data_IF_345634701329
#
_entry.id   IF_345634701329
#
_cell.length_a   1.000
_cell.length_b   1.000
_cell.length_c   1.000
_cell.angle_alpha   90.00
_cell.angle_beta   90.00
_cell.angle_gamma   90.00
#
_symmetry.space_group_name_H-M   'P 1'
#
loop_
_entity.id
_entity.type
_entity.pdbx_description
1 polymer ?
#
# COMPACT_ATOMS: atom_id res chain seq x y z
N UNK A 1 29.44 1.35 3.77
CA UNK A 1 29.69 0.93 1.86
C UNK A 1 28.63 0.71 1.53
N UNK A 2 27.79 0.20 2.04
CA UNK A 2 26.21 -0.49 1.33
C UNK A 2 25.61 0.26 0.87
N UNK A 3 25.18 1.58 1.79
CA UNK A 3 24.46 2.97 1.29
C UNK A 3 24.86 3.74 -0.01
N UNK A 4 26.26 3.68 -0.30
CA UNK A 4 26.52 4.27 -1.82
C UNK A 4 26.44 3.56 -3.09
N UNK A 5 26.46 2.42 -2.77
CA UNK A 5 26.55 1.12 -3.80
C UNK A 5 24.78 1.35 -4.38
N UNK A 6 23.75 1.38 -3.00
CA UNK A 6 22.61 0.80 -3.16
C UNK A 6 21.91 2.49 -3.89
N UNK A 7 22.74 3.49 -2.87
CA UNK A 7 22.18 4.87 -4.02
C UNK A 7 22.89 5.09 -5.61
N UNK A 8 23.81 4.56 -5.62
CA UNK A 8 24.57 4.46 -7.13
C UNK A 8 23.22 3.66 -8.27
N UNK A 9 22.75 2.36 -7.68
CA UNK A 9 21.64 1.46 -8.42
C UNK A 9 20.82 2.31 -8.29
N UNK A 10 19.86 2.81 -7.76
CA UNK A 10 18.44 3.62 -7.79
C UNK A 10 18.96 4.62 -8.46
N UNK A 11 20.15 5.25 -8.59
CA UNK A 11 20.62 6.49 -9.72
C UNK A 11 20.40 6.08 -10.98
N UNK A 12 20.85 4.98 -10.86
CA UNK A 12 21.44 4.39 -12.24
C UNK A 12 19.74 3.81 -13.18
N UNK A 13 19.33 3.03 -11.89
CA UNK A 13 17.98 3.16 -12.63
C UNK A 13 17.14 4.26 -13.11
N UNK A 14 17.17 5.36 -12.29
CA UNK A 14 16.42 7.01 -12.74
C UNK A 14 16.74 7.33 -14.21
N UNK A 15 18.50 7.53 -14.09
CA UNK A 15 18.96 7.71 -15.14
C UNK A 15 18.54 6.93 -16.38
N UNK A 16 18.66 5.89 -16.47
CA UNK A 16 17.73 4.58 -17.43
C UNK A 16 16.95 4.53 -17.89
N UNK A 17 15.71 5.89 -17.37
CA UNK A 17 14.67 6.14 -17.57
C UNK A 17 13.28 4.83 -16.90
N UNK A 18 13.84 3.87 -16.17
CA UNK A 18 13.11 3.26 -15.91
C UNK A 18 12.03 3.95 -15.09
N UNK A 19 10.55 3.20 -15.01
CA UNK A 19 9.21 3.56 -14.46
C UNK A 19 9.54 2.81 -13.04
N UNK A 20 9.04 2.66 -11.77
CA UNK A 20 8.65 1.91 -11.12
C UNK A 20 8.27 0.60 -11.40
N UNK A 21 7.33 0.41 -12.30
CA UNK A 21 6.74 -0.60 -12.95
C UNK A 21 8.29 -1.58 -13.15
N UNK A 22 8.99 -0.93 -14.19
CA UNK A 22 10.24 -1.60 -14.58
C UNK A 22 10.59 -2.47 -13.33
N UNK A 23 11.13 -1.30 -12.05
CA UNK A 23 11.76 -1.65 -11.13
C UNK A 23 11.20 -2.69 -10.62
N UNK A 24 9.87 -2.41 -10.49
CA UNK A 24 9.25 -3.54 -9.89
C UNK A 24 9.34 -5.20 -10.53
N UNK A 25 9.33 -5.15 -11.82
CA UNK A 25 9.78 -5.84 -12.31
C UNK A 25 11.12 -6.44 -12.56
N UNK A 26 11.99 -6.14 -12.58
CA UNK A 26 13.16 -6.12 -12.26
C UNK A 26 14.00 -6.65 -10.89
N UNK A 27 13.09 -6.07 -10.22
CA UNK A 27 13.21 -7.15 -8.79
C UNK A 27 12.69 -8.62 -8.78
N UNK A 28 11.85 -8.67 -9.77
CA UNK A 28 10.82 -9.92 -9.50
C UNK A 28 9.73 -9.99 -8.27
N UNK A 29 9.30 -8.96 -7.93
CA UNK A 29 8.24 -8.92 -7.04
C UNK A 29 6.96 -9.52 -7.39
N UNK A 30 6.70 -9.46 -8.55
CA UNK A 30 5.36 -10.23 -9.00
C UNK A 30 5.81 -11.74 -9.04
N UNK A 31 6.96 -12.51 -9.15
CA UNK A 31 7.42 -14.04 -8.74
C UNK A 31 7.56 -14.30 -7.56
N UNK A 32 7.46 -13.16 -6.91
CA UNK A 32 7.69 -13.28 -4.83
C UNK A 32 6.21 -13.51 -4.19
N UNK A 33 5.30 -12.88 -5.06
CA UNK A 33 3.89 -12.83 -4.47
C UNK A 33 3.89 -11.96 -3.06
N UNK A 34 3.14 -12.96 -2.04
CA UNK A 34 3.37 -12.32 -0.65
C UNK A 34 4.65 -12.43 -0.26
N UNK A 35 5.52 -13.09 -0.74
CA UNK A 35 6.70 -13.47 -0.06
C UNK A 35 8.11 -11.99 -0.46
N UNK A 36 6.84 -11.53 -1.47
CA UNK A 36 7.58 -10.13 -1.79
C UNK A 36 8.02 -9.23 -0.78
N UNK A 37 6.60 -9.20 -0.42
CA UNK A 37 5.99 -8.49 1.24
C UNK A 37 7.27 -8.35 2.26
N UNK A 38 7.87 -9.77 2.64
CA UNK A 38 9.10 -9.86 3.43
C UNK A 38 10.52 -9.68 2.83
N UNK A 39 10.60 -9.37 1.39
CA UNK A 39 12.00 -9.03 1.19
C UNK A 39 12.58 -7.92 0.93
N UNK A 40 13.85 -8.10 1.01
CA UNK A 40 14.34 -6.89 0.93
C UNK A 40 14.36 -5.85 -0.43
N UNK A 41 13.65 -6.66 -1.35
CA UNK A 41 13.13 -6.08 -2.55
C UNK A 41 12.56 -5.47 -2.38
N UNK A 42 11.38 -5.59 -1.69
CA UNK A 42 10.24 -4.35 -1.34
C UNK A 42 10.59 -2.87 -0.82
N UNK A 43 12.07 -3.36 0.12
CA UNK A 43 12.49 -2.18 0.97
C UNK A 43 13.21 -1.26 0.04
N UNK A 44 13.71 -2.02 -1.30
CA UNK A 44 14.59 -1.36 -2.52
C UNK A 44 13.84 -0.92 -3.27
N UNK A 45 12.64 -1.35 -3.76
CA UNK A 45 11.58 -0.64 -4.04
C UNK A 45 10.74 0.36 -4.01
N UNK A 46 10.68 0.99 -2.41
CA UNK A 46 10.26 2.01 -1.67
C UNK A 46 11.00 2.99 -1.65
N UNK A 47 12.78 2.44 -1.70
CA UNK A 47 13.21 3.69 -1.71
C UNK A 47 13.47 3.82 -3.29
N UNK A 48 13.46 3.66 -4.07
CA UNK A 48 13.30 3.83 -5.72
C UNK A 48 11.98 4.38 -5.44
N UNK A 49 10.62 4.64 -5.68
CA UNK A 49 9.98 5.69 -5.09
C UNK A 49 10.20 6.52 -4.39
N UNK A 50 10.46 6.56 -3.34
CA UNK A 50 11.05 8.05 -2.65
C UNK A 50 11.75 8.76 -3.92
N UNK A 51 12.94 8.08 -4.29
CA UNK A 51 13.47 9.17 -5.21
C UNK A 51 13.00 9.69 -6.27
N UNK A 52 12.33 8.29 -7.11
CA UNK A 52 11.35 8.72 -8.43
C UNK A 52 10.20 9.83 -7.83
N UNK A 53 9.42 9.90 -7.31
CA UNK A 53 8.54 11.33 -6.28
C UNK A 53 9.19 12.33 -6.36
N UNK A 54 10.43 12.06 -5.65
CA UNK A 54 10.80 13.34 -5.30
C UNK A 54 11.75 14.17 -6.96
N UNK A 55 11.98 13.00 -7.63
CA UNK A 55 12.80 13.88 -9.01
C UNK A 55 11.78 14.17 -10.27
N UNK A 56 10.85 13.36 -9.97
CA UNK A 56 9.50 13.28 -11.24
C UNK A 56 8.60 14.55 -10.99
N UNK A 57 8.47 14.63 -9.65
CA UNK A 57 7.12 15.51 -8.97
C UNK A 57 5.46 14.46 -9.07
N UNK A 58 6.22 13.17 -9.03
CA UNK A 58 4.97 11.59 -9.12
C UNK A 58 4.16 11.40 -7.99
N UNK A 59 3.18 11.04 -7.54
CA UNK A 59 2.55 10.32 -6.87
C UNK A 59 2.52 8.52 -6.38
N UNK A 60 4.05 7.96 -7.10
CA UNK A 60 3.77 6.41 -6.97
C UNK A 60 3.88 5.90 -5.66
N UNK A 61 3.18 4.86 -5.06
CA UNK A 61 3.31 3.98 -4.01
C UNK A 61 3.53 2.51 -4.07
N UNK A 62 4.32 1.96 -2.95
CA UNK A 62 4.74 0.67 -2.85
C UNK A 62 3.39 -0.15 -3.25
N UNK A 63 1.97 0.30 -2.64
CA UNK A 63 0.40 0.04 -2.30
C UNK A 63 0.28 -0.06 -4.16
N UNK A 64 0.52 0.85 -4.87
CA UNK A 64 -0.30 1.19 -6.37
C UNK A 64 0.78 -0.11 -6.89
N UNK A 65 2.41 -0.33 -7.03
CA UNK A 65 3.08 -1.48 -7.72
C UNK A 65 2.48 -2.71 -7.11
N UNK A 66 2.54 -2.57 -5.82
CA UNK A 66 1.79 -4.11 -5.64
C UNK A 66 0.37 -4.65 -6.07
N UNK A 67 -0.56 -3.97 -6.13
CA UNK A 67 -1.71 -3.62 -7.00
C UNK A 67 -1.58 -3.82 -8.13
N UNK A 68 -1.19 -3.15 -8.81
CA UNK A 68 -0.93 -3.76 -10.20
C UNK A 68 -0.30 -5.16 -10.63
N UNK A 69 0.92 -5.50 -9.39
CA UNK A 69 1.86 -6.58 -9.54
C UNK A 69 0.48 -7.97 -9.38
N UNK A 70 -0.72 -7.73 -8.35
CA UNK A 70 -1.23 -8.96 -8.08
C UNK A 70 -2.41 -8.74 -8.70
N UNK A 71 -2.88 -8.16 -9.50
CA UNK A 71 -3.85 -7.77 -10.67
C UNK A 71 -5.45 -6.92 -10.15
N UNK A 72 -5.07 -5.98 -9.32
CA UNK A 72 -5.98 -5.51 -8.57
C UNK A 72 -5.86 -4.87 -7.19
N UNK A 73 -6.27 -3.75 -6.67
CA UNK A 73 -6.43 -3.63 -4.72
C UNK A 73 -7.01 -4.52 -4.44
N UNK A 74 -8.19 -4.97 -4.78
CA UNK A 74 -9.15 -6.14 -3.93
C UNK A 74 -8.22 -7.64 -3.89
N UNK A 75 -7.79 -7.62 -4.94
CA UNK A 75 -6.48 -8.97 -4.84
C UNK A 75 -5.45 -8.92 -4.07
N UNK A 76 -5.11 -7.71 -4.17
CA UNK A 76 -4.07 -7.37 -2.90
C UNK A 76 -4.48 -7.54 -1.47
N UNK A 77 -5.69 -6.41 -1.19
CA UNK A 77 -6.24 -6.24 0.04
C UNK A 77 -6.68 -7.87 0.25
N UNK A 78 -7.50 -8.79 -0.33
CA UNK A 78 -7.70 -9.83 0.27
C UNK A 78 -6.11 -10.84 0.76
N UNK A 79 -5.23 -10.55 -0.72
CA UNK A 79 -4.08 -11.73 -0.28
C UNK A 79 -3.24 -11.36 1.05
N UNK A 80 -3.01 -10.05 1.63
CA UNK A 80 -2.74 -9.28 2.44
C UNK A 80 -3.12 -9.53 4.35
N UNK A 81 -4.96 -9.44 3.67
CA UNK A 81 -5.95 -10.15 5.36
C UNK A 81 -5.68 -11.87 5.39
N UNK A 82 -5.53 -12.44 4.40
CA UNK A 82 -5.27 -13.81 4.65
C UNK A 82 -3.66 -13.67 4.86
N UNK A 83 -2.90 -13.10 4.29
CA UNK A 83 -1.40 -13.37 5.06
C UNK A 83 -1.00 -12.85 6.53
N UNK A 84 -1.96 -12.12 6.77
CA UNK A 84 -2.00 -11.76 8.39
C UNK A 84 -2.49 -12.65 9.36
N UNK A 85 -3.05 -13.89 8.64
CA UNK A 85 -3.64 -15.30 9.43
C UNK A 85 -2.34 -16.00 9.56
N UNK A 86 -0.99 -15.56 9.03
CA UNK A 86 0.25 -16.30 9.05
C UNK A 86 1.16 -15.90 10.36
N UNK A 87 1.69 -16.38 10.82
CA UNK A 87 2.46 -15.88 12.08
C UNK A 87 3.84 -15.35 11.07
N UNK A 88 4.32 -15.94 9.95
CA UNK A 88 5.53 -15.65 10.06
C UNK A 88 5.11 -14.40 8.66
N UNK A 89 4.17 -14.03 8.51
CA UNK A 89 3.73 -13.28 7.25
C UNK A 89 2.79 -12.09 8.15
N UNK A 90 2.28 -12.19 9.14
CA UNK A 90 1.61 -11.32 10.07
C UNK A 90 2.20 -9.78 10.15
N UNK A 91 3.25 -9.41 10.84
CA UNK A 91 3.73 -7.87 10.71
C UNK A 91 4.15 -7.56 9.78
N UNK A 92 4.84 -7.93 8.19
CA UNK A 92 4.56 -7.59 6.95
C UNK A 92 3.57 -6.85 6.30
N UNK A 93 2.53 -8.32 6.55
CA UNK A 93 1.45 -8.44 5.58
C UNK A 93 0.01 -6.93 6.38
N UNK A 94 0.69 -7.10 8.10
CA UNK A 94 0.13 -5.69 8.13
C UNK A 94 0.41 -4.25 8.05
N UNK A 95 2.27 -4.57 8.12
CA UNK A 95 2.78 -3.22 7.52
C UNK A 95 1.68 -2.90 6.17
N UNK A 96 1.82 -3.83 5.25
CA UNK A 96 1.70 -3.35 3.95
C UNK A 96 0.09 -2.65 3.65
N UNK A 97 -0.92 -3.66 4.24
CA UNK A 97 -2.24 -3.61 5.05
C UNK A 97 -2.25 -2.22 5.02
N UNK A 98 -1.55 -1.60 6.21
CA UNK A 98 -1.84 -0.15 6.73
C UNK A 98 -1.40 0.78 6.02
N UNK A 99 -0.59 0.13 5.24
CA UNK A 99 -0.03 1.30 4.06
C UNK A 99 -1.33 0.90 2.95
N UNK A 100 -1.78 0.09 2.65
CA UNK A 100 -3.32 0.26 1.83
C UNK A 100 -3.78 1.35 2.17
N UNK A 101 -4.43 0.45 4.01
CA UNK A 101 -5.35 1.98 4.25
C UNK A 101 -5.31 3.36 4.69
N UNK A 102 -4.10 3.72 4.62
CA UNK A 102 -3.36 5.10 4.72
C UNK A 102 -4.16 5.70 2.99
N UNK A 103 -3.14 4.94 1.76
CA UNK A 103 -4.08 5.55 0.71
C UNK A 103 -4.87 5.61 0.72
N UNK A 104 -5.81 4.57 1.06
CA UNK A 104 -7.65 4.41 0.45
C UNK A 104 -8.16 6.04 1.28
N UNK A 105 -7.57 6.18 3.14
CA UNK A 105 -7.64 7.66 3.27
C UNK A 105 -7.14 8.66 2.68
N UNK A 106 -6.15 8.78 2.10
CA UNK A 106 -5.68 9.90 1.32
C UNK A 106 -6.81 10.14 0.07
N UNK A 107 -7.11 8.79 -0.33
CA UNK A 107 -8.19 8.87 -1.50
C UNK A 107 -9.46 9.73 -1.03
N UNK A 108 -9.96 9.66 0.00
CA UNK A 108 -11.37 10.12 0.89
C UNK A 108 -12.11 8.97 0.97
N UNK A 109 -11.25 7.66 1.09
CA UNK A 109 -12.78 6.69 0.95
C UNK A 109 -12.93 6.55 2.57
N UNK A 110 -14.09 5.89 2.78
CA UNK A 110 -15.11 5.33 3.84
C UNK A 110 -15.08 3.83 3.70
N UNK A 111 -15.59 3.15 4.69
CA UNK A 111 -15.76 1.79 4.91
C UNK A 111 -16.63 1.02 3.69
N UNK A 112 -17.14 1.74 3.69
CA UNK A 112 -18.63 1.73 2.51
C UNK A 112 -17.69 1.79 1.01
N UNK A 113 -17.26 2.95 0.81
CA UNK A 113 -16.08 3.03 -0.08
C UNK A 113 -15.44 2.01 -0.59
N UNK A 114 -14.66 1.50 0.06
CA UNK A 114 -13.75 0.23 0.43
C UNK A 114 -14.67 -0.83 -0.46
N UNK A 115 -16.08 -1.14 0.09
CA UNK A 115 -16.89 -2.25 -0.46
C UNK A 115 -17.10 -2.08 -1.79
N UNK A 116 -17.55 -0.97 -2.24
CA UNK A 116 -18.08 -0.19 -3.03
C UNK A 116 -16.89 -0.02 -4.93
N UNK A 117 -15.88 0.48 -4.26
CA UNK A 117 -14.93 0.58 -4.98
C UNK A 117 -13.88 -0.28 -5.60
N UNK A 118 -13.29 -0.50 -4.28
CA UNK A 118 -12.73 -2.06 -4.45
C UNK A 118 -12.98 -3.07 -4.23
N UNK A 119 -14.07 -3.51 -4.17
CA UNK A 119 -14.64 -4.86 -4.02
C UNK A 119 -15.56 -4.88 -5.16
N UNK A 120 -16.13 -3.43 -5.80
CA UNK A 120 -17.46 -3.97 -6.57
C UNK A 120 -18.58 -4.44 -6.03
N UNK A 121 -18.51 -4.04 -5.25
CA UNK A 121 -20.18 -4.85 -4.40
C UNK A 121 -21.01 -3.69 -4.33
N UNK A 122 -22.17 -3.92 -5.11
CA UNK A 122 -23.62 -3.27 -5.39
C UNK A 122 -23.86 -2.11 -4.11
N UNK A 123 -23.63 -0.95 -4.03
CA UNK A 123 -24.35 -0.31 -2.72
C UNK A 123 -25.56 -0.18 -2.82
N UNK A 124 -26.44 -0.73 -3.68
CA UNK A 124 -27.60 -1.12 -3.10
C UNK A 124 -27.42 -2.92 -2.09
N UNK A 125 -26.93 -3.18 -2.53
CA UNK A 125 -26.59 -4.75 -2.00
C UNK A 125 -25.57 -4.75 -0.91
N UNK A 126 -24.81 -4.29 -0.13
CA UNK A 126 -23.48 -4.20 0.29
C UNK A 126 -23.81 -5.29 1.57
N UNK A 127 -25.02 -5.42 1.94
CA UNK A 127 -25.28 -6.86 2.50
C UNK A 127 -24.36 -8.05 2.12
N UNK A 128 -24.67 -8.27 1.01
CA UNK A 128 -23.89 -8.92 -0.27
C UNK A 128 -22.74 -9.39 -0.01
N UNK A 129 -21.69 -8.14 0.32
CA UNK A 129 -20.42 -8.57 0.37
C UNK A 129 -19.87 -9.57 1.33
N UNK A 130 -19.13 -10.76 1.30
CA UNK A 130 -18.27 -11.71 1.59
C UNK A 130 -18.09 -11.32 2.78
N UNK A 131 -18.12 -12.41 3.78
CA UNK A 131 -16.91 -12.02 5.35
C UNK A 131 -16.18 -11.17 5.36
N UNK A 132 -14.52 -11.93 4.59
CA UNK A 132 -13.62 -11.43 4.25
C UNK A 132 -13.85 -9.71 3.75
N UNK A 133 -14.29 -9.47 2.67
CA UNK A 133 -14.51 -8.10 2.32
C UNK A 133 -15.15 -7.38 3.26
N UNK A 134 -15.89 -7.52 4.19
CA UNK A 134 -16.61 -7.03 5.29
C UNK A 134 -15.35 -6.75 6.44
N UNK A 135 -14.88 -7.85 6.62
CA UNK A 135 -13.30 -7.98 7.97
C UNK A 135 -12.58 -6.59 6.94
N UNK A 136 -12.20 -6.72 6.39
CA UNK A 136 -11.21 -5.68 5.13
C UNK A 136 -12.02 -4.10 5.73
N UNK A 137 -13.12 -4.10 5.35
CA UNK A 137 -13.67 -2.77 5.55
C UNK A 137 -13.91 -2.10 6.95
N UNK A 138 -14.29 -3.22 7.83
CA UNK A 138 -14.19 -2.76 8.73
C UNK A 138 -12.96 -2.27 10.33
N UNK A 139 -11.35 -3.42 9.28
CA UNK A 139 -10.51 -2.98 9.85
C UNK A 139 -10.46 -1.81 9.60
N UNK A 140 -10.52 -0.98 7.69
CA UNK A 140 -10.57 0.12 7.35
C UNK A 140 -10.48 1.42 8.07
N UNK A 141 -11.83 1.08 8.81
CA UNK A 141 -12.78 2.06 9.46
C UNK A 141 -12.03 2.01 11.10
N UNK A 142 -11.60 1.06 11.49
CA UNK A 142 -11.12 1.23 12.79
C UNK A 142 -9.69 1.82 12.76
N UNK A 143 -9.20 1.58 11.40
CA UNK A 143 -7.73 2.20 11.25
C UNK A 143 -7.82 4.10 10.57
N UNK A 144 -8.98 4.23 10.06
CA UNK A 144 -9.53 5.73 10.41
C UNK A 144 -9.70 6.39 11.32
N UNK A 145 -10.93 5.19 12.24
CA UNK A 145 -10.91 6.04 13.42
C UNK A 145 -9.81 5.93 14.71
N UNK A 146 -9.04 5.29 14.49
CA UNK A 146 -7.66 5.70 15.43
C UNK A 146 -6.50 7.21 14.92
N UNK A 147 -6.69 6.78 13.64
CA UNK A 147 -5.83 8.04 12.99
C UNK A 147 -6.61 9.17 13.02
N UNK A 148 -7.65 9.35 13.06
CA UNK A 148 -8.59 9.96 13.64
C UNK A 148 -8.78 10.90 15.03
N UNK A 149 -8.69 9.95 15.77
CA UNK A 149 -8.41 10.46 17.24
C UNK A 149 -7.21 10.64 17.76
N UNK A 150 -6.06 11.13 16.88
CA UNK A 150 -5.26 12.18 17.27
C UNK A 150 -5.78 12.74 17.32
N UNK A 151 -6.18 13.79 18.99
CA UNK A 151 -6.82 15.02 18.57
C UNK A 151 -5.78 16.05 18.43
N UNK A 152 -6.09 16.84 17.02
CA UNK A 152 -5.13 18.21 17.18
C UNK A 152 -5.22 18.72 18.65
N UNK A 153 -3.94 18.61 19.02
CA UNK A 153 -3.59 19.80 20.42
C UNK A 153 -3.90 21.26 19.36
N UNK A 154 -4.84 21.74 19.82
CA UNK A 154 -4.97 22.82 19.13
C UNK A 154 -3.91 23.91 19.81
N UNK A 155 -3.78 24.55 18.57
CA UNK A 155 -3.67 26.34 18.93
C UNK A 155 -4.35 27.33 18.33
N UNK A 156 -5.26 27.73 18.60
CA UNK A 156 -5.99 28.76 18.18
C UNK A 156 -5.58 30.46 18.96
N UNK A 157 -4.67 30.77 18.38
CA UNK A 157 -4.72 32.48 18.99
C UNK A 157 -3.87 33.48 18.73
N UNK A 158 -5.18 33.71 17.23
CA UNK A 158 -4.95 34.98 16.93
C UNK A 158 -6.06 35.80 16.17
N UNK A 159 -7.10 36.45 16.36
CA UNK A 159 -6.49 37.69 17.80
C UNK A 159 -7.63 37.83 18.50
#
# INVERSE_FOLDING_TARGET
>A
MATRLQSQQLEGWLKSGKSVDDVYALLKLKQDGLAASVSRKLEMLDDYIKLFNREKSADESVVKAMATGFGGEDKLATALENARRHPLMNAKATKLQNAQFAQWLDEGYDSISVLTKVFKVEDASLAGASRLQKSIANQFKAFYERDMRVPNVVNPRRS
#
